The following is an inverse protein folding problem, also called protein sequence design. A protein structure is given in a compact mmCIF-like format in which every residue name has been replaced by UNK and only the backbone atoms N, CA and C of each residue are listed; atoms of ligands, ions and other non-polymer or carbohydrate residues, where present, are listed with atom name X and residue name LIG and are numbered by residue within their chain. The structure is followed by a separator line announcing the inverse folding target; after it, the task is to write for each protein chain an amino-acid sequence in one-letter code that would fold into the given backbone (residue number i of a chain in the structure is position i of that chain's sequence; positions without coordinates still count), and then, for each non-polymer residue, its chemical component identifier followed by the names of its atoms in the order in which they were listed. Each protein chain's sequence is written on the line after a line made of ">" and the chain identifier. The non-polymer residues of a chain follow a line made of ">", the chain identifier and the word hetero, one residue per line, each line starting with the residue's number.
data_IF_302599881366
#
_entry.id   IF_302599881366
#
_cell.length_a   1.000
_cell.length_b   1.000
_cell.length_c   1.000
_cell.angle_alpha   90.00
_cell.angle_beta   90.00
_cell.angle_gamma   90.00
#
_symmetry.space_group_name_H-M   'P 1'
#
loop_
_entity.id
_entity.type
_entity.pdbx_description
1 polymer ?
#
# COMPACT_ATOMS: atom_id res chain seq x y z
N UNK A 1 6.88 -12.72 -4.49
CA UNK A 1 8.32 -12.51 -5.26
C UNK A 1 8.51 -11.62 -6.18
N UNK A 2 8.61 -12.06 -7.32
CA UNK A 2 8.92 -12.09 -8.67
C UNK A 2 8.33 -10.63 -8.86
N UNK A 3 6.89 -10.39 -8.64
CA UNK A 3 5.64 -9.26 -8.72
C UNK A 3 5.88 -8.27 -8.25
N UNK A 4 6.60 -8.54 -7.02
CA UNK A 4 6.78 -7.50 -6.30
C UNK A 4 8.39 -6.12 -6.76
N UNK A 5 9.18 -7.18 -7.28
CA UNK A 5 10.25 -6.55 -7.75
C UNK A 5 9.96 -5.86 -9.10
N UNK A 6 8.87 -6.86 -9.81
CA UNK A 6 8.89 -6.17 -11.11
C UNK A 6 7.91 -4.87 -11.21
N UNK A 7 6.93 -5.38 -9.99
CA UNK A 7 6.53 -3.54 -10.03
C UNK A 7 7.52 -2.44 -9.34
N UNK A 8 8.19 -2.73 -8.24
CA UNK A 8 9.44 -1.75 -8.02
C UNK A 8 10.19 -1.17 -9.55
N UNK A 9 10.97 -1.78 -10.35
CA UNK A 9 11.53 -1.62 -11.47
C UNK A 9 10.75 -0.90 -12.18
N UNK A 10 9.34 -1.07 -12.59
CA UNK A 10 8.38 -0.13 -13.45
C UNK A 10 7.95 0.89 -12.92
N UNK A 11 8.17 1.05 -11.50
CA UNK A 11 7.98 2.52 -10.58
C UNK A 11 9.42 3.09 -10.88
N UNK A 12 10.51 2.85 -10.71
CA UNK A 12 11.31 3.31 -11.34
C UNK A 12 11.69 3.81 -12.29
N UNK A 13 11.61 2.92 -13.01
CA UNK A 13 11.53 3.55 -14.84
C UNK A 13 10.70 3.93 -15.30
N UNK A 14 10.17 4.10 -14.58
CA UNK A 14 9.23 5.44 -14.91
C UNK A 14 8.95 6.66 -14.34
N UNK A 15 9.78 7.06 -12.86
CA UNK A 15 10.15 8.10 -12.64
C UNK A 15 11.44 8.58 -13.52
N UNK A 16 12.16 7.50 -14.12
CA UNK A 16 13.49 7.96 -15.19
C UNK A 16 12.81 8.97 -16.22
N UNK A 17 12.17 8.17 -16.81
CA UNK A 17 11.04 8.31 -18.14
C UNK A 17 10.38 9.40 -17.97
N UNK A 18 9.60 10.02 -16.39
CA UNK A 18 8.82 11.31 -15.97
C UNK A 18 10.69 12.28 -16.38
N UNK A 19 11.65 12.07 -15.25
CA UNK A 19 12.45 12.90 -15.20
C UNK A 19 13.50 13.32 -17.30
N UNK A 20 13.19 12.23 -17.93
CA UNK A 20 13.66 12.43 -18.84
C UNK A 20 12.66 13.09 -20.08
N UNK A 21 11.43 12.99 -19.82
CA UNK A 21 10.09 14.01 -20.37
C UNK A 21 10.49 15.21 -19.95
N UNK A 22 10.68 15.52 -18.91
CA UNK A 22 10.46 17.31 -18.44
C UNK A 22 11.65 17.94 -19.43
N UNK A 23 13.14 17.17 -19.86
CA UNK A 23 14.05 18.04 -19.62
C UNK A 23 14.26 17.54 -21.59
N UNK A 24 13.38 17.28 -22.40
CA UNK A 24 13.30 16.81 -23.44
C UNK A 24 12.74 18.67 -24.19
N UNK A 25 13.33 19.37 -24.63
CA UNK A 25 12.90 20.67 -25.37
C UNK A 25 11.48 20.54 -26.08
N UNK A 26 10.52 21.07 -25.50
CA UNK A 26 9.23 21.33 -26.17
C UNK A 26 9.13 22.15 -27.68
N UNK A 27 8.67 21.16 -28.61
CA UNK A 27 7.99 21.41 -29.82
C UNK A 27 7.88 23.21 -29.69
N UNK A 28 8.61 24.52 -30.19
CA UNK A 28 7.98 25.66 -30.19
C UNK A 28 6.85 25.60 -31.26
N UNK A 29 6.13 24.67 -31.98
CA UNK A 29 5.43 25.35 -32.86
C UNK A 29 4.21 25.17 -33.05
N UNK A 30 3.79 24.78 -31.35
CA UNK A 30 2.23 24.85 -31.11
C UNK A 30 1.99 25.44 -29.76
N UNK A 31 1.10 26.66 -29.26
CA UNK A 31 1.32 27.46 -28.23
C UNK A 31 0.72 26.74 -27.25
N UNK A 32 -0.25 25.40 -27.37
CA UNK A 32 -0.47 24.76 -26.40
C UNK A 32 0.15 24.24 -25.57
N UNK A 33 1.31 23.30 -26.09
CA UNK A 33 2.78 22.09 -25.83
C UNK A 33 3.26 23.39 -24.91
N UNK A 34 3.42 24.87 -25.27
CA UNK A 34 4.13 25.85 -23.98
C UNK A 34 3.20 25.74 -22.88
N UNK A 35 1.75 26.11 -22.91
CA UNK A 35 1.14 26.07 -21.90
C UNK A 35 1.04 24.60 -20.91
N UNK A 36 1.06 23.39 -21.72
CA UNK A 36 1.31 22.07 -20.97
C UNK A 36 2.51 21.84 -20.10
N UNK A 37 3.18 22.51 -20.45
CA UNK A 37 5.23 22.35 -20.37
C UNK A 37 5.15 22.51 -18.82
N UNK A 38 4.24 23.36 -18.12
CA UNK A 38 4.20 24.26 -17.02
C UNK A 38 3.39 23.13 -15.76
N UNK A 39 2.29 22.47 -16.31
CA UNK A 39 1.69 21.70 -15.56
C UNK A 39 2.42 19.92 -15.61
N UNK A 40 2.86 20.03 -16.56
CA UNK A 40 3.82 18.57 -16.84
C UNK A 40 4.98 18.91 -15.77
N UNK A 41 5.70 19.79 -15.79
CA UNK A 41 6.80 19.96 -14.74
C UNK A 41 6.20 20.01 -13.15
N UNK A 42 5.19 21.12 -12.54
CA UNK A 42 4.48 20.94 -11.57
C UNK A 42 3.92 19.21 -11.13
N UNK A 43 3.36 18.29 -11.93
CA UNK A 43 3.17 16.55 -11.58
C UNK A 43 4.00 16.22 -12.12
N UNK A 44 5.38 16.14 -12.56
CA UNK A 44 6.09 15.37 -13.23
C UNK A 44 7.57 15.31 -12.18
N UNK A 45 7.65 16.80 -12.39
CA UNK A 45 8.66 17.31 -11.53
C UNK A 45 8.70 16.76 -9.84
N UNK A 46 7.70 16.54 -9.28
CA UNK A 46 7.45 15.88 -8.14
C UNK A 46 7.35 14.29 -7.98
N UNK A 47 7.50 13.52 -9.28
CA UNK A 47 7.41 11.92 -9.19
C UNK A 47 8.75 11.59 -8.56
N UNK A 48 9.54 11.89 -8.60
CA UNK A 48 10.84 11.41 -7.88
C UNK A 48 10.55 11.39 -6.65
N UNK A 49 10.06 12.41 -5.72
CA UNK A 49 9.85 12.37 -4.04
C UNK A 49 8.46 11.02 -3.77
N UNK A 50 7.65 11.43 -4.42
CA UNK A 50 6.65 10.47 -4.75
C UNK A 50 7.33 9.05 -4.70
N UNK A 51 8.20 8.27 -5.82
CA UNK A 51 8.43 7.40 -5.63
C UNK A 51 9.45 7.28 -4.35
N UNK A 52 10.43 7.72 -4.09
CA UNK A 52 11.41 7.95 -2.53
C UNK A 52 10.21 7.41 -1.61
N UNK A 53 9.28 8.56 -1.19
CA UNK A 53 7.92 8.04 -0.31
C UNK A 53 7.69 6.77 -0.11
N UNK A 54 6.78 6.46 -1.60
CA UNK A 54 6.50 5.34 -2.14
C UNK A 54 7.63 3.99 -1.70
N UNK A 55 8.49 3.65 -1.54
CA UNK A 55 9.39 2.67 -0.92
C UNK A 55 9.63 2.94 0.01
N UNK A 56 9.61 4.10 0.98
CA UNK A 56 9.98 4.03 2.66
C UNK A 56 8.94 3.92 3.14
N UNK A 57 8.02 4.14 2.65
CA UNK A 57 6.66 3.85 3.66
C UNK A 57 6.18 2.86 3.01
N UNK A 58 6.33 1.75 1.87
CA UNK A 58 5.90 0.42 1.55
C UNK A 58 6.59 -0.17 2.66
N UNK A 59 7.94 0.01 3.12
CA UNK A 59 8.95 -0.98 3.51
C UNK A 59 8.09 -0.79 4.92
N UNK A 60 8.35 0.66 5.69
CA UNK A 60 8.25 0.26 7.20
C UNK A 60 6.50 -0.02 7.46
N UNK A 61 5.80 0.58 6.27
CA UNK A 61 4.27 -0.26 6.78
C UNK A 61 4.21 -1.83 6.88
N UNK A 62 4.75 -2.28 5.66
CA UNK A 62 4.60 -4.07 5.82
C UNK A 62 5.70 -4.45 6.79
N UNK A 63 6.74 -3.76 7.48
CA UNK A 63 7.59 -4.55 8.33
C UNK A 63 6.34 -4.45 9.81
N UNK A 64 5.68 -3.33 9.63
CA UNK A 64 5.09 -3.30 11.04
C UNK A 64 3.54 -3.95 10.84
N UNK A 65 3.00 -4.28 9.57
CA UNK A 65 2.00 -4.75 9.10
C UNK A 65 2.31 -6.14 10.15
N UNK A 66 3.50 -6.54 8.67
CA UNK A 66 3.70 -8.04 9.29
C UNK A 66 4.26 -8.16 10.72
N UNK A 67 4.89 -7.62 11.62
CA UNK A 67 4.73 -7.49 12.86
C UNK A 67 3.78 -7.49 13.81
N UNK A 68 2.50 -6.90 13.77
CA UNK A 68 1.36 -6.89 14.72
C UNK A 68 0.63 -8.09 14.32
N UNK A 69 0.73 -8.51 13.19
CA UNK A 69 0.17 -9.72 12.60
C UNK A 69 0.75 -10.84 13.27
N UNK A 70 2.09 -11.35 13.37
CA UNK A 70 2.52 -11.87 14.08
C UNK A 70 2.73 -11.84 15.78
N UNK A 71 2.43 -10.31 15.97
CA UNK A 71 2.43 -10.11 17.65
C UNK A 71 1.36 -10.51 18.14
N UNK A 72 -0.24 -10.08 17.47
CA UNK A 72 -1.60 -10.80 17.74
C UNK A 72 -1.76 -12.18 17.63
N UNK A 73 -1.44 -12.56 16.33
CA UNK A 73 -1.52 -14.40 16.82
C UNK A 73 -0.77 -15.03 17.54
N UNK A 74 -0.07 -14.31 18.42
CA UNK A 74 0.76 -15.13 19.86
C UNK A 74 -0.25 -14.36 20.74
N UNK A 75 -0.95 -12.92 20.42
CA UNK A 75 -1.61 -13.30 21.87
C UNK A 75 -3.16 -13.58 21.55
N UNK A 76 -3.74 -13.47 20.72
CA UNK A 76 -4.87 -14.56 20.35
C UNK A 76 -4.65 -16.08 20.63
N UNK A 77 -3.90 -16.68 20.38
CA UNK A 77 -3.60 -17.88 20.12
C UNK A 77 -4.83 -18.58 18.86
N UNK A 78 -3.95 -18.03 17.84
CA UNK A 78 -4.76 -18.40 16.65
C UNK A 78 -6.11 -18.39 16.57
N UNK A 79 -7.09 -17.82 17.40
CA UNK A 79 -8.57 -18.15 17.51
C UNK A 79 -9.36 -17.05 16.67
N UNK A 80 -8.91 -15.81 16.94
CA UNK A 80 -9.52 -14.51 16.34
C UNK A 80 -8.54 -13.87 14.76
N UNK A 81 -9.19 -14.43 13.81
CA UNK A 81 -7.92 -14.43 12.74
C UNK A 81 -8.97 -12.84 11.89
N UNK A 82 -9.88 -12.60 12.40
CA UNK A 82 -10.48 -11.06 11.74
C UNK A 82 -10.17 -9.93 12.51
N UNK A 83 -9.41 -9.94 14.06
CA UNK A 83 -8.94 -9.08 14.88
C UNK A 83 -7.76 -8.71 14.24
N UNK A 84 -7.00 -9.38 13.89
CA UNK A 84 -5.07 -9.98 13.84
C UNK A 84 -5.09 -9.09 12.32
N UNK A 85 -6.13 -9.64 11.02
CA UNK A 85 -5.92 -8.86 9.96
C UNK A 85 -6.42 -7.32 10.15
N UNK A 86 -7.74 -7.15 10.44
CA UNK A 86 -7.58 -5.25 10.98
C UNK A 86 -6.87 -4.69 11.41
N UNK A 87 -6.32 -5.36 12.98
CA UNK A 87 -5.36 -4.47 13.62
C UNK A 87 -4.01 -4.56 12.98
N UNK A 88 -3.62 -5.30 12.07
CA UNK A 88 -2.38 -5.38 11.16
C UNK A 88 -2.26 -4.62 10.55
N UNK A 89 -3.63 -4.30 9.70
CA UNK A 89 -4.27 -3.35 8.31
C UNK A 89 -4.07 -2.10 8.78
N UNK A 90 -4.86 -2.00 10.19
CA UNK A 90 -4.49 -0.03 11.00
C UNK A 90 -3.23 0.52 11.33
N UNK A 91 -2.26 -0.66 11.86
CA UNK A 91 -1.12 -0.14 12.13
C UNK A 91 -0.20 0.05 10.85
N UNK A 92 -0.51 -1.30 9.72
CA UNK A 92 0.77 -1.16 8.71
C UNK A 92 0.15 -0.16 7.73
N UNK A 93 -0.79 0.39 7.73
CA UNK A 93 -1.55 1.43 6.67
C UNK A 93 -1.40 2.88 7.10
N UNK A 94 -1.86 2.79 8.23
CA UNK A 94 -1.61 4.73 9.09
C UNK A 94 -0.01 4.58 9.51
N UNK A 95 0.40 3.39 9.61
CA UNK A 95 2.26 4.34 9.25
C UNK A 95 2.69 4.48 7.94
N UNK A 96 2.36 3.47 6.93
CA UNK A 96 2.72 3.20 5.87
C UNK A 96 1.82 5.16 5.28
N UNK A 97 0.96 5.49 5.02
CA UNK A 97 0.24 6.60 5.16
C UNK A 97 0.89 8.01 6.10
N UNK A 98 1.01 8.02 7.28
CA UNK A 98 1.74 8.42 7.86
C UNK A 98 3.12 8.78 7.48
N UNK A 99 3.71 8.17 6.96
CA UNK A 99 4.91 8.07 6.18
C UNK A 99 5.18 8.93 4.40
N UNK A 100 4.43 8.34 4.14
CA UNK A 100 3.93 8.62 2.40
C UNK A 100 3.76 10.17 2.33
N UNK A 101 2.49 10.71 2.87
CA UNK A 101 2.49 11.71 2.85
C UNK A 101 3.17 13.15 3.22
N UNK A 102 4.00 12.78 4.39
CA UNK A 102 4.65 14.13 4.10
C UNK A 102 6.01 13.78 3.53
N UNK A 103 6.68 12.44 2.91
CA UNK A 103 7.59 12.65 2.93
C UNK A 103 7.32 13.10 0.73
N UNK A 104 5.98 12.98 0.77
CA UNK A 104 5.68 13.55 -0.92
C UNK A 104 5.29 14.72 -1.19
N UNK A 105 4.44 15.63 -0.13
CA UNK A 105 3.60 16.46 -0.14
C UNK A 105 4.72 17.59 0.93
N UNK A 106 5.16 17.43 1.61
CA UNK A 106 5.42 18.05 2.58
C UNK A 106 6.55 19.30 1.95
N UNK A 107 6.21 20.72 2.11
CA UNK A 107 6.46 21.81 1.37
C UNK A 107 5.96 22.22 0.44
N UNK A 108 4.38 22.06 -0.41
CA UNK A 108 3.99 21.54 -1.65
C UNK A 108 2.54 22.63 -1.10
N UNK A 109 1.92 21.22 0.17
CA UNK A 109 1.02 21.39 0.50
C UNK A 109 1.05 21.67 2.56
N UNK A 110 -0.39 22.74 2.60
CA UNK A 110 -0.39 22.72 4.02
C UNK A 110 -0.49 22.11 4.87
N UNK A 111 0.42 22.03 6.02
CA UNK A 111 0.29 20.95 7.21
C UNK A 111 -1.36 20.46 7.40
N UNK A 112 -2.07 21.98 7.67
CA UNK A 112 -3.32 21.06 7.77
C UNK A 112 -4.70 20.42 7.40
N UNK A 113 -4.29 20.57 6.07
CA UNK A 113 -4.49 19.74 4.55
C UNK A 113 -3.71 18.72 4.47
N UNK A 114 -2.68 18.45 5.16
CA UNK A 114 -1.87 17.45 5.13
C UNK A 114 -2.13 16.37 5.80
N UNK A 115 -2.56 17.11 7.38
CA UNK A 115 -3.03 16.15 8.24
C UNK A 115 -4.44 15.71 8.04
N UNK A 116 -5.59 16.18 7.41
CA UNK A 116 -6.37 15.60 6.97
C UNK A 116 -6.68 14.68 5.93
N UNK A 117 -5.61 14.70 4.77
CA UNK A 117 -5.21 13.83 4.17
C UNK A 117 -5.28 12.42 4.34
N UNK A 118 -3.77 12.30 5.30
CA UNK A 118 -3.57 11.07 6.30
C UNK A 118 -5.01 10.55 6.54
N UNK A 119 -5.33 11.78 7.74
CA UNK A 119 -6.29 11.09 8.72
C UNK A 119 -7.54 10.00 7.82
N UNK A 120 -8.38 10.82 6.82
CA UNK A 120 -9.43 10.79 5.80
C UNK A 120 -8.77 9.44 4.82
N UNK A 121 -7.65 9.03 4.48
CA UNK A 121 -7.14 8.09 3.84
C UNK A 121 -6.95 6.70 4.58
N UNK A 122 -6.45 7.17 5.54
CA UNK A 122 -6.03 5.80 6.78
C UNK A 122 -7.51 5.79 7.12
N UNK A 123 -8.51 6.15 7.76
CA UNK A 123 -9.91 6.13 8.27
C UNK A 123 -10.70 5.28 6.74
N UNK A 124 -10.54 5.61 5.34
CA UNK A 124 -11.25 5.08 4.23
C UNK A 124 -10.95 4.26 4.09
N UNK A 125 -9.24 3.72 4.46
CA UNK A 125 -8.85 2.54 3.65
C UNK A 125 -8.98 1.35 5.14
N UNK A 126 -9.43 2.18 6.20
CA UNK A 126 -9.71 1.46 7.05
C UNK A 126 -11.56 0.94 7.27
N UNK A 127 -12.36 1.74 6.88
CA UNK A 127 -13.56 1.37 6.76
C UNK A 127 -14.07 1.00 5.48
N UNK A 128 -12.95 0.42 4.08
CA UNK A 128 -13.12 -0.85 3.46
C UNK A 128 -12.75 -1.64 3.75
N UNK A 129 -11.72 -1.75 4.77
CA UNK A 129 -11.76 -3.50 5.37
C UNK A 129 -12.52 -4.07 6.00
N UNK A 130 -12.65 -3.26 7.03
CA UNK A 130 -14.09 -3.79 7.96
C UNK A 130 -15.56 -3.76 7.13
N UNK A 131 -15.70 -3.42 5.68
CA UNK A 131 -16.73 -4.00 5.37
C UNK A 131 -15.93 -4.99 4.77
N UNK A 132 -15.27 -5.04 3.89
CA UNK A 132 -14.46 -6.46 2.57
C UNK A 132 -14.02 -7.19 3.50
N UNK A 133 -13.90 -7.36 4.86
CA UNK A 133 -13.49 -8.38 5.67
C UNK A 133 -14.64 -9.22 5.83
N UNK A 134 -16.01 -9.33 6.12
CA UNK A 134 -17.04 -10.24 6.83
C UNK A 134 -17.53 -10.74 5.09
N UNK A 135 -17.14 -10.10 3.91
CA UNK A 135 -17.29 -10.86 2.18
C UNK A 135 -16.68 -11.68 2.48
N UNK A 136 -15.22 -10.72 2.57
CA UNK A 136 -13.96 -12.12 2.09
C UNK A 136 -14.16 -13.48 2.55
N UNK A 137 -14.85 -13.56 4.56
CA UNK A 137 -15.47 -15.09 4.94
C UNK A 137 -16.59 -15.43 4.40
N UNK A 138 -17.40 -14.74 3.76
CA UNK A 138 -18.53 -15.15 3.21
C UNK A 138 -18.20 -15.63 1.69
N UNK A 139 -17.04 -15.11 0.71
CA UNK A 139 -16.94 -15.23 -0.12
C UNK A 139 -16.00 -17.30 0.40
N UNK A 140 -15.14 -16.63 0.79
CA UNK A 140 -14.18 -18.43 1.13
C UNK A 140 -14.75 -19.19 1.67
N UNK A 141 -16.44 -18.79 2.60
CA UNK A 141 -16.82 -19.51 3.11
C UNK A 141 -17.98 -20.57 2.24
N UNK A 142 -18.28 -19.65 1.00
CA UNK A 142 -19.32 -20.42 -0.61
C UNK A 142 -18.30 -20.91 -0.98
N UNK A 143 -16.95 -20.41 -1.24
CA UNK A 143 -16.02 -21.63 -1.76
C UNK A 143 -15.58 -22.74 -1.60
N UNK A 144 -15.60 -22.81 -0.47
CA UNK A 144 -15.00 -24.10 0.24
C UNK A 144 -16.46 -25.15 0.17
N UNK A 145 -17.69 -24.42 0.37
CA UNK A 145 -18.78 -25.45 0.11
C UNK A 145 -18.64 -25.76 -0.87
N UNK A 146 -18.21 -25.16 -2.48
CA UNK A 146 -18.17 -25.38 -3.49
C UNK A 146 -17.77 -26.56 -3.38
N UNK A 147 -16.28 -26.38 -3.38
CA UNK A 147 -14.85 -27.42 -3.54
C UNK A 147 -15.00 -29.06 -2.49
N UNK A 148 -15.94 -28.83 -1.57
CA UNK A 148 -15.91 -29.86 -0.87
C UNK A 148 -14.91 -30.70 -0.18
N UNK A 149 -13.74 -30.03 0.00
CA UNK A 149 -12.94 -29.83 0.88
C UNK A 149 -12.64 -29.10 2.34
N UNK A 150 -13.63 -29.88 2.73
CA UNK A 150 -13.60 -29.88 4.36
C UNK A 150 -12.26 -29.72 5.62
N UNK A 151 -10.94 -29.67 4.81
CA UNK A 151 -10.05 -29.48 5.95
C UNK A 151 -10.13 -27.74 6.17
N UNK A 152 -11.19 -28.73 7.41
CA UNK A 152 -10.98 -27.95 8.66
C UNK A 152 -9.76 -28.34 9.27
N UNK A 153 -8.50 -27.70 8.83
CA UNK A 153 -7.44 -27.81 9.96
C UNK A 153 -7.31 -27.67 11.10
N UNK A 154 -8.36 -28.52 12.11
CA UNK A 154 -8.50 -28.17 13.87
C UNK A 154 -6.92 -28.74 14.09
N UNK A 155 -5.90 -29.28 13.42
CA UNK A 155 -4.84 -29.70 14.18
C UNK A 155 -3.40 -29.31 13.15
N UNK A 156 -4.05 -28.02 12.59
CA UNK A 156 -2.62 -27.27 11.88
C UNK A 156 -1.72 -26.55 13.44
N UNK A 157 -0.59 -27.30 13.73
CA UNK A 157 0.44 -26.07 14.37
C UNK A 157 1.04 -25.20 13.27
N UNK A 158 0.36 -23.99 12.81
CA UNK A 158 0.61 -23.39 11.89
C UNK A 158 1.75 -22.48 12.68
N UNK A 159 2.81 -23.31 13.41
CA UNK A 159 4.46 -22.53 13.87
C UNK A 159 4.87 -21.92 12.15
N UNK A 160 5.86 -21.07 12.70
CA UNK A 160 6.57 -20.41 11.54
C UNK A 160 7.90 -20.91 11.25
N UNK A 161 8.01 -22.07 11.54
CA UNK A 161 8.83 -23.08 11.74
C UNK A 161 8.93 -24.44 11.09
N UNK A 162 7.77 -24.80 10.71
CA UNK A 162 7.83 -26.40 9.87
C UNK A 162 7.91 -26.26 8.68
N UNK A 163 9.27 -26.38 8.09
CA UNK A 163 9.73 -26.84 6.95
C UNK A 163 9.75 -27.97 7.13
N UNK A 164 8.37 -28.75 6.74
CA UNK A 164 8.42 -30.11 6.18
C UNK A 164 6.92 -30.25 5.77
N UNK A 165 6.89 -30.93 4.81
CA UNK A 165 5.47 -30.87 3.90
C UNK A 165 4.03 -31.65 4.16
#
# INVERSE_FOLDING_TARGET
>A
RKVIWAGFFAILFASIMSAIIIRLPVSGTEPFNVALQSSLETVFGNTWRIVVASIIAFWVGDFVNAYVMAKMKLLTHGKYLWTRTIGSTLCGQGIDSLIFYPIAFYGIWENTTLGFVILFNCAFKICIEVIMTPVTYAVVGWLKKQEGEDFYDTDTNFTPFSVRD
#
